data_IF_010007523484
#
_entry.id   IF_010007523484
#
_cell.length_a   1.000
_cell.length_b   1.000
_cell.length_c   1.000
_cell.angle_alpha   90.00
_cell.angle_beta   90.00
_cell.angle_gamma   90.00
#
_symmetry.space_group_name_H-M   'P 1'
#
loop_
_entity.id
_entity.type
_entity.pdbx_description
1 polymer ?
#
# COMPACT_ATOMS: atom_id res chain seq x y z
N UNK A 1 -21.07 26.69 -12.44
CA UNK A 1 -19.89 26.12 -11.30
C UNK A 1 -18.60 25.59 -11.93
N UNK A 2 -17.19 26.12 -11.30
CA UNK A 2 -16.10 25.51 -11.69
C UNK A 2 -16.32 23.82 -12.14
N UNK A 3 -15.41 23.89 -13.10
CA UNK A 3 -15.36 22.41 -13.46
C UNK A 3 -13.72 21.86 -13.14
N UNK A 4 -13.57 20.48 -13.34
CA UNK A 4 -12.37 20.05 -12.76
C UNK A 4 -12.11 18.55 -13.79
N UNK A 5 -10.65 18.27 -14.09
CA UNK A 5 -10.60 16.95 -14.57
C UNK A 5 -10.43 15.86 -13.68
N UNK A 6 -11.15 14.70 -14.09
CA UNK A 6 -11.26 13.27 -13.66
C UNK A 6 -10.63 12.34 -14.64
N UNK A 7 -10.49 11.09 -14.13
CA UNK A 7 -10.32 9.74 -14.71
C UNK A 7 -10.99 9.22 -14.31
N UNK A 8 -12.37 8.43 -14.64
CA UNK A 8 -13.30 8.08 -14.25
C UNK A 8 -12.99 6.32 -15.61
N UNK A 9 -13.88 5.13 -14.80
CA UNK A 9 -14.14 4.24 -14.95
C UNK A 9 -15.96 4.41 -15.36
N UNK A 10 -16.74 4.03 -16.44
CA UNK A 10 -18.02 4.37 -16.69
C UNK A 10 -19.06 3.18 -16.13
N UNK A 11 -17.87 1.67 -16.55
CA UNK A 11 -18.62 0.36 -15.98
C UNK A 11 -17.51 -0.77 -15.65
N UNK A 12 -18.25 -1.54 -14.97
CA UNK A 12 -17.11 -2.71 -15.17
C UNK A 12 -16.76 -3.20 -16.23
N UNK A 13 -15.02 -3.84 -16.37
CA UNK A 13 -14.22 -3.83 -17.08
C UNK A 13 -14.12 -2.44 -19.06
N UNK A 14 -14.58 -1.34 -18.68
CA UNK A 14 -14.87 -0.47 -19.21
C UNK A 14 -13.36 0.75 -19.35
N UNK A 15 -13.45 1.35 -20.00
CA UNK A 15 -11.92 1.82 -20.62
C UNK A 15 -12.07 3.26 -19.56
N UNK A 16 -10.57 3.85 -19.10
CA UNK A 16 -10.26 5.13 -18.64
C UNK A 16 -10.98 5.92 -19.29
N UNK A 17 -11.54 7.08 -18.56
CA UNK A 17 -12.29 8.14 -19.74
C UNK A 17 -11.88 9.45 -18.78
N UNK A 18 -11.54 10.47 -19.65
CA UNK A 18 -10.56 11.73 -19.01
C UNK A 18 -12.67 12.41 -19.40
N UNK A 19 -12.92 12.48 -18.39
CA UNK A 19 -14.18 13.58 -18.21
C UNK A 19 -14.03 15.06 -17.72
N UNK A 20 -14.79 15.89 -17.56
CA UNK A 20 -14.94 17.35 -16.99
C UNK A 20 -15.73 16.87 -15.83
N UNK A 21 -15.95 17.26 -15.00
CA UNK A 21 -16.95 17.22 -13.53
C UNK A 21 -17.28 18.33 -13.27
N UNK A 22 -18.15 18.59 -12.51
CA UNK A 22 -18.16 20.11 -11.74
C UNK A 22 -17.07 19.57 -10.29
N UNK A 23 -16.68 20.61 -9.56
CA UNK A 23 -16.31 20.58 -8.49
C UNK A 23 -16.79 20.30 -7.27
N UNK A 24 -16.60 19.21 -6.13
CA UNK A 24 -17.74 18.52 -5.36
C UNK A 24 -17.46 19.20 -4.30
N UNK A 25 -18.64 19.49 -3.47
CA UNK A 25 -18.74 20.54 -2.12
C UNK A 25 -18.92 19.22 -1.35
N UNK A 26 -18.33 19.65 -0.38
CA UNK A 26 -17.64 18.45 1.23
C UNK A 26 -19.49 18.79 2.35
N UNK A 27 -19.56 17.65 2.20
CA UNK A 27 -21.05 17.95 3.27
C UNK A 27 -20.73 17.55 4.96
N UNK A 28 -21.17 17.59 5.56
CA UNK A 28 -20.96 17.62 7.16
C UNK A 28 -19.83 16.15 7.32
N UNK A 29 -18.67 16.39 7.84
CA UNK A 29 -17.88 15.82 8.35
C UNK A 29 -16.81 15.40 7.32
N UNK A 30 -17.05 16.15 5.83
CA UNK A 30 -16.39 15.83 5.17
C UNK A 30 -15.43 16.77 4.92
N UNK A 31 -14.10 16.64 4.12
CA UNK A 31 -13.16 17.71 3.54
C UNK A 31 -13.61 18.13 2.07
N UNK A 32 -12.94 18.43 1.10
CA UNK A 32 -12.08 18.83 -0.06
C UNK A 32 -11.09 18.80 0.03
N UNK A 33 -10.31 17.76 -0.70
CA UNK A 33 -8.90 17.88 -0.87
C UNK A 33 -8.80 18.29 -2.39
N UNK A 34 -7.81 19.17 -2.59
CA UNK A 34 -6.92 19.60 -3.57
C UNK A 34 -5.77 18.49 -3.99
N UNK A 35 -6.17 17.47 -5.05
CA UNK A 35 -5.11 16.57 -5.13
C UNK A 35 -3.75 16.98 -5.99
N UNK A 36 -2.89 16.64 -5.33
CA UNK A 36 -1.38 17.05 -5.82
C UNK A 36 -0.69 15.69 -6.65
N UNK A 37 -1.07 14.60 -6.12
CA UNK A 37 -0.91 13.42 -6.77
C UNK A 37 -1.27 12.15 -6.01
N UNK A 38 -1.62 11.20 -6.99
CA UNK A 38 -2.52 9.85 -6.32
C UNK A 38 -1.49 8.30 -6.95
N UNK A 39 -1.19 7.80 -6.00
CA UNK A 39 -0.41 6.38 -7.01
C UNK A 39 -1.40 5.27 -7.67
N UNK A 40 -0.23 4.78 -8.35
CA UNK A 40 -1.42 3.96 -9.29
C UNK A 40 -0.78 2.45 -8.46
N UNK A 41 -2.53 2.21 -8.23
CA UNK A 41 -2.19 0.38 -7.06
C UNK A 41 -2.54 -0.60 -8.01
N UNK A 42 -2.35 -2.09 -7.85
CA UNK A 42 -3.19 -2.82 -8.46
C UNK A 42 -3.95 -2.95 -8.41
N UNK A 43 -4.44 -2.75 -7.07
CA UNK A 43 -5.70 -2.68 -6.19
C UNK A 43 -6.83 -2.09 -7.07
N UNK A 44 -6.31 -0.94 -7.86
CA UNK A 44 -7.37 -0.13 -8.92
C UNK A 44 -7.79 -1.33 -9.67
N UNK A 45 -7.32 -2.25 -10.34
CA UNK A 45 -8.09 -3.50 -10.50
C UNK A 45 -9.81 -3.76 -9.92
N UNK A 46 -9.65 -3.94 -8.82
CA UNK A 46 -11.18 -4.08 -8.15
C UNK A 46 -12.44 -3.20 -9.21
N UNK A 47 -11.63 -1.63 -8.60
CA UNK A 47 -12.34 -0.20 -9.59
C UNK A 47 -12.57 -0.82 -11.06
N UNK A 48 -11.68 -1.29 -11.84
CA UNK A 48 -11.53 -1.42 -13.40
C UNK A 48 -12.53 -2.33 -13.72
N UNK A 49 -12.33 -3.74 -12.90
CA UNK A 49 -13.22 -5.06 -13.53
C UNK A 49 -14.45 -5.45 -12.71
N UNK A 50 -14.77 -4.42 -11.70
CA UNK A 50 -15.65 -4.56 -10.67
C UNK A 50 -15.81 -5.69 -10.17
N UNK A 51 -14.71 -5.59 -9.40
CA UNK A 51 -14.19 -7.19 -8.52
C UNK A 51 -14.74 -6.67 -6.98
N UNK A 52 -15.31 -5.92 -6.47
CA UNK A 52 -15.77 -5.33 -5.53
C UNK A 52 -17.54 -5.31 -5.09
N UNK A 53 -17.84 -6.03 -4.12
CA UNK A 53 -19.45 -6.10 -3.92
C UNK A 53 -20.06 -4.83 -3.46
N UNK A 54 -21.18 -4.14 -4.05
CA UNK A 54 -21.44 -2.72 -4.07
C UNK A 54 -20.95 -2.06 -4.55
N UNK A 55 -19.87 -1.96 -5.42
CA UNK A 55 -19.19 -0.89 -6.41
C UNK A 55 -20.15 -0.30 -7.40
N UNK A 56 -20.78 1.19 -7.55
CA UNK A 56 -21.30 1.75 -8.46
C UNK A 56 -20.62 1.95 -9.73
N UNK A 57 -21.48 2.45 -10.72
CA UNK A 57 -19.93 3.76 -11.65
C UNK A 57 -21.86 4.68 -12.21
N UNK A 58 -20.68 5.77 -13.31
CA UNK A 58 -19.17 5.76 -12.95
C UNK A 58 -18.60 6.49 -11.86
N UNK A 59 -17.41 5.04 -11.44
CA UNK A 59 -16.10 5.52 -10.38
C UNK A 59 -14.99 6.29 -10.93
N UNK A 60 -14.47 6.49 -10.44
CA UNK A 60 -12.97 7.86 -10.29
C UNK A 60 -12.03 6.80 -9.17
N UNK A 61 -11.41 5.65 -9.72
CA UNK A 61 -10.66 5.32 -8.71
C UNK A 61 -9.46 5.97 -7.91
N UNK A 62 -8.45 5.07 -7.68
CA UNK A 62 -7.14 5.97 -6.24
C UNK A 62 -7.27 5.80 -5.38
N UNK A 63 -6.80 5.54 -4.59
CA UNK A 63 -6.92 5.32 -2.97
C UNK A 63 -5.18 5.48 -2.81
N UNK A 64 -4.40 6.18 -3.11
CA UNK A 64 -2.84 6.67 -2.69
C UNK A 64 -2.85 8.12 -2.81
N UNK A 65 -3.53 9.00 -2.16
CA UNK A 65 -3.98 10.28 -2.41
C UNK A 65 -3.02 11.13 -1.78
N UNK A 66 -2.15 11.85 -2.12
CA UNK A 66 -1.81 12.87 -1.40
C UNK A 66 -2.24 14.60 -2.05
N UNK A 67 -2.40 15.49 -1.07
CA UNK A 67 -2.96 16.87 -1.27
C UNK A 67 -3.10 17.52 -0.10
N UNK A 68 -3.93 18.80 -0.75
CA UNK A 68 -4.01 19.98 0.53
C UNK A 68 -5.80 20.00 0.40
N UNK A 69 -6.11 20.01 1.85
CA UNK A 69 -7.06 20.80 1.99
C UNK A 69 -8.17 22.00 1.51
N UNK A 70 -8.38 21.81 0.52
CA UNK A 70 -8.86 22.92 0.03
C UNK A 70 -10.23 23.98 0.41
N UNK A 71 -11.42 22.68 1.35
CA UNK A 71 -12.50 23.41 1.91
C UNK A 71 -12.76 22.37 2.50
N UNK A 72 -13.83 22.52 3.85
CA UNK A 72 -13.61 21.74 4.88
C UNK A 72 -15.41 22.42 5.46
N UNK A 73 -16.05 21.13 5.20
CA UNK A 73 -17.63 21.26 5.63
C UNK A 73 -18.14 21.07 6.91
N UNK A 74 -19.27 21.30 7.27
CA UNK A 74 -19.95 21.87 8.44
C UNK A 74 -19.44 20.83 9.56
N UNK A 75 -18.97 21.32 11.11
CA UNK A 75 -19.15 20.17 12.13
C UNK A 75 -17.90 20.01 12.36
N UNK A 76 -16.55 20.21 11.10
CA UNK A 76 -15.11 20.15 11.36
C UNK A 76 -14.25 20.99 12.12
N UNK A 77 -13.93 21.13 13.11
CA UNK A 77 -12.88 21.71 14.05
C UNK A 77 -11.75 20.94 13.83
N UNK A 78 -11.25 19.58 13.62
CA UNK A 78 -9.95 18.81 13.41
C UNK A 78 -8.94 19.76 12.65
N UNK A 79 -9.34 19.70 11.13
CA UNK A 79 -8.89 19.95 9.71
C UNK A 79 -9.04 21.40 9.53
N UNK A 80 -8.25 22.04 8.91
CA UNK A 80 -8.04 23.43 8.65
C UNK A 80 -7.45 23.17 6.93
N UNK A 81 -8.63 24.33 6.36
CA UNK A 81 -8.06 24.61 4.77
C UNK A 81 -6.94 25.07 5.08
N UNK A 82 -5.91 24.40 3.90
CA UNK A 82 -4.24 24.56 3.80
C UNK A 82 -3.63 23.54 4.27
N UNK A 83 -4.24 22.59 5.16
CA UNK A 83 -3.37 21.64 5.45
C UNK A 83 -3.22 20.19 4.93
N UNK A 84 -1.67 20.15 4.82
CA UNK A 84 -1.74 18.66 3.90
C UNK A 84 -1.92 17.41 3.82
N UNK A 85 -2.41 16.95 3.56
CA UNK A 85 -3.23 15.41 3.82
C UNK A 85 -2.71 14.53 2.69
N UNK A 86 -3.41 13.21 3.46
CA UNK A 86 -3.11 12.37 2.42
C UNK A 86 -4.95 11.09 2.93
N UNK A 87 -4.85 10.66 1.91
CA UNK A 87 -5.87 9.17 1.57
C UNK A 87 -5.23 8.20 1.02
N UNK A 88 -5.47 7.21 1.87
CA UNK A 88 -5.26 5.76 1.79
C UNK A 88 -6.08 4.84 1.38
N UNK A 89 -5.48 3.64 1.33
CA UNK A 89 -7.00 2.47 1.59
C UNK A 89 -8.07 2.62 2.38
N UNK A 90 -7.91 3.10 3.55
CA UNK A 90 -8.56 3.18 4.69
C UNK A 90 -9.18 4.37 4.17
N UNK A 91 -10.57 4.65 3.96
CA UNK A 91 -11.45 5.86 3.37
C UNK A 91 -13.15 5.88 4.30
N UNK A 92 -12.46 5.60 5.66
CA UNK A 92 -13.43 5.53 6.37
C UNK A 92 -14.24 4.34 7.07
N UNK A 93 -14.46 4.71 8.69
CA UNK A 93 -15.38 3.80 9.34
C UNK A 93 -16.34 4.42 10.07
N UNK A 94 -17.50 3.36 10.53
CA UNK A 94 -18.75 3.88 10.79
C UNK A 94 -18.95 4.50 12.08
N UNK A 95 -17.55 4.37 13.06
CA UNK A 95 -17.39 4.59 14.74
C UNK A 95 -18.51 3.73 15.66
N UNK A 96 -19.27 2.68 14.96
CA UNK A 96 -20.72 2.66 15.91
C UNK A 96 -20.82 0.62 15.78
N UNK A 97 -19.58 -0.26 14.76
CA UNK A 97 -19.83 -1.83 14.75
C UNK A 97 -19.01 -1.62 16.41
N UNK A 98 -19.10 -3.38 16.30
CA UNK A 98 -18.06 -3.78 17.30
C UNK A 98 -16.57 -3.53 17.39
N UNK A 99 -16.48 -3.56 16.08
CA UNK A 99 -14.63 -3.39 15.93
C UNK A 99 -14.47 -1.87 16.36
N UNK A 100 -15.17 -0.96 16.12
CA UNK A 100 -14.59 0.38 16.04
C UNK A 100 -14.76 0.87 17.50
N UNK A 101 -15.97 -0.05 18.26
CA UNK A 101 -15.64 0.32 19.77
C UNK A 101 -14.68 -0.45 20.66
N UNK A 102 -14.25 -1.21 20.41
CA UNK A 102 -12.79 -1.71 20.57
C UNK A 102 -11.60 -0.81 20.16
N UNK A 103 -11.84 0.04 19.33
CA UNK A 103 -10.62 0.72 18.46
C UNK A 103 -9.94 0.14 17.76
N UNK A 104 -10.35 -1.36 16.72
CA UNK A 104 -10.10 -1.52 15.60
C UNK A 104 -10.37 -0.77 14.45
N UNK A 105 -10.50 -0.15 14.30
CA UNK A 105 -10.93 0.63 12.87
C UNK A 105 -10.24 -0.09 11.52
N UNK A 106 -9.96 -0.55 11.77
CA UNK A 106 -9.00 -1.01 10.57
C UNK A 106 -9.87 -3.09 9.85
N UNK A 107 -10.51 -2.86 11.03
CA UNK A 107 -11.71 -4.42 11.17
C UNK A 107 -12.97 -3.83 10.90
N UNK A 108 -13.49 -2.24 10.78
CA UNK A 108 -14.38 -1.81 10.72
C UNK A 108 -15.92 -3.25 10.17
N UNK A 109 -16.89 -3.49 10.39
CA UNK A 109 -17.74 -3.86 9.37
C UNK A 109 -18.48 -3.02 8.58
N UNK A 110 -17.87 -2.14 8.16
CA UNK A 110 -18.47 -0.84 7.17
C UNK A 110 -17.65 -0.21 7.01
N UNK A 111 -16.62 -0.83 6.42
CA UNK A 111 -15.31 0.20 6.04
C UNK A 111 -15.24 0.98 4.59
N UNK A 112 -15.47 2.20 4.54
CA UNK A 112 -15.49 2.37 3.46
C UNK A 112 -13.86 2.34 2.54
N UNK A 113 -13.43 2.30 1.37
CA UNK A 113 -12.24 2.03 0.72
C UNK A 113 -12.60 3.24 -0.04
N UNK A 114 -11.54 3.95 -0.23
CA UNK A 114 -11.27 4.95 -1.45
C UNK A 114 -11.17 4.51 -2.55
N UNK A 115 -11.73 5.40 -3.66
CA UNK A 115 -12.14 4.57 -5.04
C UNK A 115 -13.05 3.37 -5.31
N UNK A 116 -13.55 3.37 -4.21
CA UNK A 116 -14.78 2.46 -4.29
C UNK A 116 -15.85 2.39 -3.67
N UNK A 117 -15.78 2.68 -2.41
CA UNK A 117 -16.92 3.21 -1.79
C UNK A 117 -17.04 4.91 -2.33
N UNK A 118 -16.26 5.49 -2.41
CA UNK A 118 -16.96 7.21 -3.11
C UNK A 118 -15.37 6.76 -4.25
N UNK A 119 -15.49 8.27 -4.40
CA UNK A 119 -14.77 8.75 -6.04
C UNK A 119 -13.21 8.95 -5.46
N UNK A 120 -12.71 8.26 -5.94
CA UNK A 120 -10.87 8.56 -5.43
C UNK A 120 -10.01 9.60 -6.10
N UNK A 121 -8.66 9.49 -6.10
CA UNK A 121 -7.41 10.14 -6.33
C UNK A 121 -7.77 10.65 -8.10
N UNK A 122 -8.17 10.05 -8.66
CA UNK A 122 -7.66 10.45 -9.99
C UNK A 122 -8.25 11.58 -10.68
N UNK A 123 -8.48 12.23 -9.75
CA UNK A 123 -9.27 13.80 -10.09
C UNK A 123 -8.54 15.23 -9.58
N UNK A 124 -8.88 16.14 -10.32
CA UNK A 124 -8.17 17.56 -9.07
C UNK A 124 -8.97 17.71 -7.91
N UNK A 125 -9.98 17.29 -7.61
CA UNK A 125 -10.35 17.56 -6.35
C UNK A 125 -11.28 16.65 -5.96
N UNK A 126 -11.27 16.07 -4.61
CA UNK A 126 -12.24 15.17 -4.53
C UNK A 126 -12.62 15.51 -3.00
N UNK A 127 -13.96 14.53 -2.55
CA UNK A 127 -14.38 14.82 -1.32
C UNK A 127 -13.99 13.59 -0.56
N UNK A 128 -13.27 13.26 0.55
CA UNK A 128 -13.46 12.08 1.67
C UNK A 128 -13.88 12.76 3.15
N UNK A 129 -14.17 11.95 4.02
CA UNK A 129 -14.49 11.95 4.99
C UNK A 129 -13.30 11.68 6.55
N UNK A 130 -13.49 12.68 7.04
CA UNK A 130 -12.46 12.97 8.33
C UNK A 130 -11.72 12.08 8.61
N UNK A 131 -12.55 10.41 9.39
CA UNK A 131 -11.93 9.41 9.62
C UNK A 131 -11.24 8.86 8.32
N UNK A 132 -10.87 9.35 7.35
CA UNK A 132 -9.99 8.86 5.98
C UNK A 132 -8.62 9.63 6.22
N UNK A 133 -8.59 10.83 6.81
CA UNK A 133 -7.50 11.73 6.51
C UNK A 133 -6.19 11.53 7.27
N UNK A 134 -4.76 11.40 7.01
CA UNK A 134 -3.83 11.18 7.64
C UNK A 134 -2.83 12.60 7.51
N UNK A 135 -2.54 12.83 8.08
CA UNK A 135 -1.37 14.29 8.20
C UNK A 135 -0.04 14.06 7.24
N UNK A 136 -0.58 15.17 6.80
CA UNK A 136 1.35 14.81 5.40
C UNK A 136 2.36 15.32 5.68
N UNK A 137 3.43 15.46 6.42
CA UNK A 137 4.77 16.10 6.72
C UNK A 137 4.74 17.31 5.71
N UNK A 138 5.28 18.52 5.65
CA UNK A 138 5.59 19.11 5.12
C UNK A 138 6.93 19.40 3.71
N UNK A 139 7.95 18.65 4.36
CA UNK A 139 9.18 17.95 3.78
C UNK A 139 9.03 16.63 2.75
N UNK A 140 7.47 16.50 2.34
CA UNK A 140 7.56 15.01 1.94
C UNK A 140 6.85 15.53 0.18
N UNK A 141 7.32 15.18 -0.65
CA UNK A 141 7.24 15.47 -1.77
C UNK A 141 5.51 14.72 -2.27
N UNK A 142 4.40 15.01 -2.93
CA UNK A 142 3.64 14.64 -2.71
C UNK A 142 3.37 13.73 -3.29
N UNK A 143 3.85 13.23 -4.83
CA UNK A 143 4.26 11.98 -5.22
C UNK A 143 4.68 10.87 -4.73
N UNK A 144 5.97 11.41 -3.83
CA UNK A 144 6.85 10.50 -2.66
C UNK A 144 5.52 9.47 -1.63
N UNK A 145 4.97 10.67 -1.26
CA UNK A 145 3.89 10.62 -0.16
C UNK A 145 2.47 9.78 -0.98
N UNK A 146 2.40 9.60 -2.32
CA UNK A 146 1.25 8.96 -2.16
C UNK A 146 1.09 7.55 -2.44
N UNK A 147 2.28 7.43 -3.14
CA UNK A 147 2.53 5.49 -3.00
C UNK A 147 2.64 4.95 -1.11
N UNK A 148 3.00 6.08 -0.53
CA UNK A 148 3.56 5.69 0.90
C UNK A 148 2.15 5.57 1.89
N UNK A 149 0.93 6.13 0.93
CA UNK A 149 -0.63 6.19 2.09
C UNK A 149 -1.08 4.87 1.57
N UNK A 150 -0.75 3.79 0.82
CA UNK A 150 -0.78 2.27 0.11
C UNK A 150 0.21 1.13 0.55
N UNK A 151 1.16 0.97 -0.29
CA UNK A 151 2.29 -0.03 -0.58
C UNK A 151 2.95 0.39 0.77
N UNK A 152 3.45 1.64 1.34
CA UNK A 152 4.36 2.46 2.32
C UNK A 152 3.67 1.95 3.45
N UNK A 153 2.20 2.11 3.89
CA UNK A 153 1.73 1.81 5.33
C UNK A 153 1.72 0.25 5.67
N UNK A 154 1.04 -0.75 4.06
CA UNK A 154 1.03 -1.99 4.48
C UNK A 154 2.52 -2.56 4.82
N UNK A 155 3.57 -2.29 4.05
CA UNK A 155 5.23 -2.83 4.58
C UNK A 155 5.50 -2.08 6.13
N UNK A 156 5.27 -0.84 5.76
CA UNK A 156 5.90 -0.26 7.57
C UNK A 156 4.80 -1.26 8.53
N UNK A 157 3.26 -1.64 8.35
CA UNK A 157 2.87 -1.79 9.40
C UNK A 157 2.62 -3.77 9.47
N UNK A 158 2.94 -4.28 8.48
CA UNK A 158 3.04 -5.54 8.29
C UNK A 158 4.82 -5.59 9.46
N UNK A 159 5.50 -5.34 9.07
CA UNK A 159 7.02 -5.30 9.23
C UNK A 159 6.66 -4.58 11.29
N UNK A 160 6.02 -3.62 11.67
CA UNK A 160 6.07 -3.19 12.91
C UNK A 160 5.07 -4.09 13.64
N UNK A 161 4.41 -4.73 13.03
CA UNK A 161 3.51 -5.82 13.83
C UNK A 161 4.05 -7.34 13.83
N UNK A 162 4.77 -7.46 13.34
CA UNK A 162 5.63 -8.48 12.67
C UNK A 162 6.33 -9.56 13.69
N UNK A 163 6.81 -9.19 14.95
CA UNK A 163 7.04 -9.40 16.26
C UNK A 163 8.89 -9.76 16.30
N UNK A 164 9.49 -9.24 14.74
CA UNK A 164 10.48 -9.16 14.96
C UNK A 164 11.33 -7.95 15.58
N UNK A 165 12.66 -8.49 16.06
CA UNK A 165 13.31 -7.65 17.00
C UNK A 165 14.23 -7.00 16.44
N UNK A 166 15.01 -5.67 16.58
CA UNK A 166 16.48 -5.28 16.11
C UNK A 166 17.47 -6.48 16.14
N UNK A 167 17.90 -7.10 14.46
CA UNK A 167 18.86 -7.88 14.34
C UNK A 167 18.59 -8.93 13.93
N UNK A 168 17.25 -9.41 14.15
CA UNK A 168 16.35 -10.57 13.89
C UNK A 168 16.50 -10.64 12.12
N UNK A 169 16.60 -11.59 11.27
CA UNK A 169 17.08 -11.93 10.08
C UNK A 169 15.19 -11.80 9.77
N UNK A 170 14.98 -10.91 8.94
CA UNK A 170 13.99 -10.44 8.19
C UNK A 170 13.99 -10.70 6.55
N UNK A 171 13.08 -11.37 5.80
CA UNK A 171 13.55 -11.65 4.46
C UNK A 171 12.35 -10.89 3.76
N UNK A 172 12.66 -10.37 2.56
CA UNK A 172 11.50 -9.31 1.94
C UNK A 172 11.33 -10.16 0.51
N UNK A 173 10.16 -11.01 0.24
CA UNK A 173 10.11 -11.70 -0.74
C UNK A 173 9.17 -10.99 -2.02
N UNK A 174 10.00 -10.56 -3.02
CA UNK A 174 9.50 -9.99 -4.23
C UNK A 174 10.32 -8.07 -4.06
N UNK A 175 11.05 -7.81 -5.33
CA UNK A 175 11.84 -6.19 -4.89
C UNK A 175 10.98 -5.63 -6.32
N UNK A 176 9.99 -5.28 -6.05
CA UNK A 176 8.88 -4.60 -6.66
C UNK A 176 8.16 -3.25 -5.98
N UNK A 177 6.31 -3.44 -6.03
CA UNK A 177 6.29 -2.21 -5.50
C UNK A 177 5.69 -1.85 -4.17
N UNK A 178 5.43 -3.30 -3.67
CA UNK A 178 5.81 -3.38 -1.94
C UNK A 178 7.27 -3.51 -1.67
N UNK A 179 7.89 -4.38 -2.26
CA UNK A 179 9.16 -5.02 -1.90
C UNK A 179 10.49 -4.12 -1.88
N UNK A 180 10.36 -2.94 -2.33
CA UNK A 180 11.57 -1.88 -2.67
C UNK A 180 11.23 -1.54 -1.50
N UNK A 181 9.77 -0.70 -0.54
CA UNK A 181 9.60 0.22 0.58
C UNK A 181 10.15 -0.83 1.97
N UNK A 182 8.93 -2.64 1.66
CA UNK A 182 9.97 -3.27 2.72
C UNK A 182 11.35 -3.58 2.99
N UNK A 183 11.87 -3.32 1.90
CA UNK A 183 13.26 -3.32 2.33
C UNK A 183 13.85 -2.13 3.04
N UNK A 184 13.67 -1.32 2.83
CA UNK A 184 14.15 0.09 3.06
C UNK A 184 13.84 -0.05 4.37
N UNK A 185 12.16 -0.16 5.10
CA UNK A 185 11.47 0.04 6.39
C UNK A 185 12.28 -1.50 7.00
N UNK A 186 12.31 -2.40 6.19
CA UNK A 186 13.23 -3.83 7.74
C UNK A 186 14.50 -3.24 7.86
N UNK A 187 15.36 -2.25 7.30
CA UNK A 187 17.06 -1.62 7.55
C UNK A 187 16.93 -0.43 8.49
N UNK A 188 15.87 0.36 8.11
CA UNK A 188 15.45 0.62 8.97
C UNK A 188 15.08 0.80 10.57
N UNK A 189 14.46 -0.04 10.70
CA UNK A 189 13.90 -0.87 11.92
C UNK A 189 15.01 -1.03 12.69
N UNK A 190 16.10 -1.78 11.72
CA UNK A 190 17.52 -2.42 12.48
C UNK A 190 17.55 -3.83 12.42
N UNK A 191 16.42 -4.28 11.36
CA UNK A 191 16.72 -5.97 11.16
C UNK A 191 17.58 -6.02 10.18
N UNK A 192 18.26 -7.38 10.42
CA UNK A 192 19.12 -8.19 9.25
C UNK A 192 18.62 -8.69 7.84
N UNK A 193 18.68 -7.92 6.96
CA UNK A 193 17.82 -7.51 5.61
C UNK A 193 18.24 -8.60 4.36
N UNK A 194 17.21 -10.22 4.24
CA UNK A 194 17.44 -10.65 3.13
C UNK A 194 16.24 -10.10 2.18
N UNK A 195 16.83 -10.05 1.05
CA UNK A 195 15.78 -9.36 -0.28
C UNK A 195 15.94 -10.56 -1.15
N UNK A 196 14.76 -11.47 -1.44
CA UNK A 196 14.52 -12.40 -2.65
C UNK A 196 13.85 -11.92 -3.85
N UNK A 197 14.76 -12.45 -5.03
CA UNK A 197 14.08 -11.87 -6.01
C UNK A 197 14.40 -12.87 -7.06
N UNK A 198 13.97 -12.25 -8.17
CA UNK A 198 14.87 -13.29 -9.15
C UNK A 198 15.53 -12.23 -9.95
N UNK A 199 16.26 -13.56 -10.78
CA UNK A 199 17.08 -12.80 -11.54
C UNK A 199 18.71 -12.51 -10.68
N UNK A 200 19.56 -12.11 -11.21
CA UNK A 200 21.33 -11.50 -10.42
C UNK A 200 20.89 -10.62 -10.48
N UNK A 201 20.43 -9.51 -11.99
CA UNK A 201 20.79 -8.20 -11.80
C UNK A 201 19.62 -7.02 -11.02
N UNK A 202 19.04 -7.78 -10.14
CA UNK A 202 17.89 -7.37 -8.54
C UNK A 202 19.09 -7.11 -7.61
N UNK A 203 20.09 -7.74 -7.77
CA UNK A 203 21.24 -8.09 -6.49
C UNK A 203 21.36 -6.55 -6.40
N UNK A 204 22.30 -5.69 -6.84
CA UNK A 204 22.78 -4.61 -6.74
C UNK A 204 21.77 -3.51 -6.66
N UNK A 205 20.80 -3.26 -6.62
CA UNK A 205 19.21 -2.80 -6.44
C UNK A 205 18.87 -2.59 -5.24
N UNK A 206 18.82 -3.92 -4.91
CA UNK A 206 18.20 -4.91 -3.48
C UNK A 206 19.57 -4.35 -2.24
N UNK A 207 20.49 -4.25 -2.57
CA UNK A 207 21.49 -3.56 -1.77
C UNK A 207 21.38 -2.38 -1.65
N UNK A 208 21.35 -1.60 -2.70
CA UNK A 208 21.02 -0.25 -2.33
C UNK A 208 20.29 0.30 -1.88
N UNK A 209 19.10 -0.56 -1.91
CA UNK A 209 18.15 -0.45 -1.12
C UNK A 209 18.10 -0.51 0.90
N UNK A 210 19.41 -1.36 0.77
CA UNK A 210 19.62 -2.00 2.14
C UNK A 210 19.46 -3.53 2.48
N UNK A 211 19.44 -4.34 1.55
CA UNK A 211 19.26 -5.31 1.89
C UNK A 211 20.84 -5.95 1.95
N UNK A 212 21.25 -6.70 2.96
CA UNK A 212 21.91 -7.46 3.59
C UNK A 212 22.59 -8.31 2.62
N UNK A 213 21.44 -9.27 2.25
CA UNK A 213 22.00 -10.36 1.65
C UNK A 213 20.66 -10.39 0.00
N UNK A 214 21.31 -10.74 -1.03
CA UNK A 214 20.26 -11.23 -2.24
C UNK A 214 19.95 -12.95 -2.38
N UNK A 215 19.25 -12.53 -2.49
CA UNK A 215 18.71 -14.40 -2.97
C UNK A 215 17.71 -14.53 -3.96
N UNK A 216 19.06 -14.99 -4.92
CA UNK A 216 18.07 -15.35 -6.43
C UNK A 216 17.42 -16.52 -6.21
N UNK A 217 16.13 -16.34 -6.31
CA UNK A 217 14.73 -17.56 -6.18
C UNK A 217 15.19 -18.34 -7.63
N UNK A 218 15.44 -17.82 -8.97
CA UNK A 218 15.53 -18.63 -9.85
C UNK A 218 16.37 -19.28 -10.00
N UNK A 219 17.41 -19.21 -9.13
CA UNK A 219 18.89 -20.05 -8.92
C UNK A 219 18.96 -21.00 -8.02
N UNK A 220 18.23 -20.17 -6.88
CA UNK A 220 18.47 -21.77 -5.66
C UNK A 220 17.47 -21.75 -5.17
N UNK A 221 17.78 -22.61 -3.99
CA UNK A 221 16.17 -22.83 -3.47
C UNK A 221 16.48 -21.64 -2.13
N UNK A 222 15.32 -20.76 -2.14
CA UNK A 222 15.55 -19.89 -0.88
C UNK A 222 15.26 -19.70 0.09
N UNK A 223 14.54 -20.97 0.56
CA UNK A 223 14.04 -21.92 2.43
C UNK A 223 15.11 -22.09 2.60
N UNK A 224 16.13 -22.84 1.80
CA UNK A 224 17.50 -23.27 2.31
C UNK A 224 18.70 -22.65 2.33
N UNK A 225 18.49 -21.35 1.56
CA UNK A 225 19.31 -20.06 1.94
C UNK A 225 19.11 -19.95 2.85
N UNK A 226 17.68 -19.11 3.06
CA UNK A 226 17.46 -18.55 4.37
C UNK A 226 17.73 -19.75 5.68
N UNK A 227 17.88 -20.85 5.81
CA UNK A 227 18.10 -21.55 6.89
C UNK A 227 19.77 -22.15 6.94
N UNK A 228 20.62 -21.49 6.03
CA UNK A 228 22.22 -21.10 6.24
C UNK A 228 22.62 -20.21 7.04
N UNK A 229 21.14 -19.40 6.93
CA UNK A 229 21.47 -17.94 7.24
C UNK A 229 20.81 -17.78 9.09
N UNK A 230 20.51 -18.71 9.14
CA UNK A 230 19.51 -19.35 10.76
C UNK A 230 18.34 -19.22 10.68
N UNK A 231 17.78 -19.22 9.37
CA UNK A 231 15.70 -19.42 9.44
C UNK A 231 15.35 -17.66 9.66
N UNK A 232 14.60 -17.36 9.00
CA UNK A 232 13.92 -15.87 9.08
C UNK A 232 13.27 -15.73 9.94
N UNK A 233 13.05 -14.78 11.19
CA UNK A 233 11.90 -14.50 12.20
C UNK A 233 10.86 -13.97 11.70
N UNK A 234 11.13 -13.12 10.28
CA UNK A 234 9.84 -12.53 9.00
C UNK A 234 10.33 -12.83 7.82
N UNK A 235 9.53 -13.27 7.22
CA UNK A 235 9.26 -13.60 5.90
C UNK A 235 7.96 -12.40 5.47
N UNK A 236 8.50 -10.78 4.98
CA UNK A 236 7.09 -10.25 4.41
C UNK A 236 7.47 -10.74 2.65
N UNK A 237 5.79 -11.29 2.36
CA UNK A 237 5.51 -11.93 1.58
C UNK A 237 4.73 -10.55 0.47
N UNK A 238 5.50 -10.29 -0.30
CA UNK A 238 5.20 -8.82 -1.24
C UNK A 238 4.66 -8.81 -2.47
N UNK A 239 5.09 -10.30 -3.36
CA UNK A 239 5.13 -10.78 -4.50
C UNK A 239 3.67 -11.73 -4.72
N UNK A 240 2.40 -11.34 -5.56
CA UNK A 240 1.33 -11.87 -5.27
C UNK A 240 1.24 -13.40 -5.96
N UNK A 241 2.16 -14.20 -5.64
CA UNK A 241 2.34 -15.90 -5.98
C UNK A 241 2.22 -16.86 -4.46
N UNK A 242 0.91 -17.28 -4.38
CA UNK A 242 1.26 -18.44 -3.40
C UNK A 242 2.24 -19.31 -3.35
N UNK A 243 2.27 -20.12 -5.06
CA UNK A 243 3.38 -20.94 -4.92
C UNK A 243 4.73 -20.79 -4.13
N UNK A 244 5.44 -19.70 -4.65
CA UNK A 244 6.17 -18.60 -4.01
C UNK A 244 6.09 -18.35 -2.17
N UNK A 245 5.14 -18.25 -1.65
CA UNK A 245 4.86 -18.04 -0.54
C UNK A 245 5.12 -19.71 0.20
N UNK A 246 4.17 -20.50 -0.41
CA UNK A 246 4.23 -22.15 0.44
C UNK A 246 5.62 -22.69 0.03
N UNK A 247 6.40 -22.40 -1.02
CA UNK A 247 7.64 -22.81 -1.30
C UNK A 247 8.44 -22.09 0.63
N UNK A 248 8.25 -21.02 0.56
CA UNK A 248 9.60 -20.07 1.92
C UNK A 248 9.26 -20.43 3.05
N UNK A 249 8.12 -21.11 3.46
CA UNK A 249 7.58 -21.65 4.92
C UNK A 249 8.58 -22.04 5.49
N UNK A 250 9.61 -22.87 4.58
CA UNK A 250 10.45 -23.82 5.18
C UNK A 250 11.97 -22.87 5.40
N UNK A 251 11.84 -21.58 5.12
CA UNK A 251 13.14 -20.70 5.33
C UNK A 251 12.74 -20.20 6.83
N UNK A 252 11.50 -20.15 7.05
CA UNK A 252 11.16 -19.61 8.46
C UNK A 252 12.15 -20.44 9.65
N UNK A 253 12.51 -19.47 11.00
CA UNK A 253 13.60 -19.91 11.77
C UNK A 253 12.30 -20.37 12.87
N UNK A 254 12.93 -20.60 14.40
CA UNK A 254 12.22 -20.94 15.32
C UNK A 254 10.63 -19.33 15.71
N UNK A 255 9.50 -19.68 15.99
CA UNK A 255 8.60 -18.51 16.16
C UNK A 255 8.69 -18.06 14.71
N UNK A 256 9.05 -18.47 13.39
CA UNK A 256 9.22 -17.45 12.57
C UNK A 256 7.64 -17.15 12.05
N UNK A 257 7.73 -16.22 11.11
CA UNK A 257 6.19 -15.40 10.90
C UNK A 257 6.20 -15.34 9.40
N UNK A 258 5.35 -15.93 8.88
CA UNK A 258 4.93 -15.25 7.30
C UNK A 258 4.37 -14.02 7.54
N UNK A 259 4.25 -12.98 6.87
CA UNK A 259 3.64 -11.67 6.82
C UNK A 259 3.19 -11.42 5.42
N UNK A 260 1.80 -11.89 5.01
CA UNK A 260 1.70 -12.01 3.67
C UNK A 260 0.93 -10.81 3.46
N UNK A 261 1.26 -10.01 2.56
CA UNK A 261 0.43 -8.27 2.36
C UNK A 261 0.42 -8.47 0.68
N UNK A 262 1.29 -9.42 0.04
CA UNK A 262 1.18 -9.86 -1.74
C UNK A 262 -0.54 -10.57 -1.66
N UNK A 263 -1.62 -9.28 -2.53
CA UNK A 263 -2.57 -11.03 -2.68
C UNK A 263 -2.66 -11.27 -3.99
N UNK A 264 -3.22 -12.60 -3.93
CA UNK A 264 -3.64 -13.68 -4.88
C UNK A 264 -4.61 -14.37 -4.03
N UNK A 265 -5.75 -14.86 -4.87
CA UNK A 265 -6.58 -15.78 -5.21
C UNK A 265 -6.48 -17.43 -4.60
N UNK A 266 -5.46 -17.15 -5.33
CA UNK A 266 -4.85 -19.21 -5.19
C UNK A 266 -4.32 -19.07 -3.72
N UNK A 267 -4.63 -20.49 -3.01
CA UNK A 267 -4.55 -20.58 -1.77
C UNK A 267 -2.96 -21.01 -1.23
N UNK A 268 -2.47 -20.78 -0.52
CA UNK A 268 -0.98 -21.08 0.08
C UNK A 268 -1.37 -22.26 0.46
N UNK A 269 -0.74 -23.44 0.10
CA UNK A 269 -0.25 -24.63 0.50
C UNK A 269 0.93 -24.88 1.76
N UNK A 270 0.14 -25.23 3.04
CA UNK A 270 1.15 -25.69 4.08
C UNK A 270 0.44 -26.75 4.97
N UNK A 271 2.18 -27.62 5.28
CA UNK A 271 1.12 -28.90 6.25
C UNK A 271 1.14 -28.83 7.41
N UNK A 272 0.52 -29.13 8.30
CA UNK A 272 0.18 -28.97 9.59
C UNK A 272 1.60 -28.83 10.60
N UNK A 273 2.82 -29.93 10.14
CA UNK A 273 4.14 -30.45 10.54
C UNK A 273 4.97 -28.59 10.70
N UNK A 274 4.98 -28.27 8.87
CA UNK A 274 5.37 -26.88 8.70
C UNK A 274 5.32 -26.23 9.59
N UNK A 275 3.97 -25.85 10.51
CA UNK A 275 3.89 -25.33 11.16
C UNK A 275 4.17 -25.47 13.34
N UNK A 276 4.10 -26.91 13.33
CA UNK A 276 4.19 -27.33 14.57
C UNK A 276 5.90 -27.27 14.69
N UNK A 277 6.49 -27.96 13.77
CA UNK A 277 7.70 -27.64 13.71
C UNK A 277 8.55 -26.19 14.07
N UNK A 278 8.82 -26.11 14.86
CA UNK A 278 9.62 -24.28 15.53
C UNK A 278 8.67 -23.32 15.49
N UNK A 279 7.39 -24.25 15.71
CA UNK A 279 6.00 -23.21 16.03
C UNK A 279 6.00 -21.78 15.08
N UNK A 280 5.94 -21.68 14.00
CA UNK A 280 5.92 -21.38 13.15
C UNK A 280 4.34 -20.60 12.94
N UNK A 281 4.08 -19.48 12.28
CA UNK A 281 2.68 -18.65 11.63
C UNK A 281 2.53 -18.45 10.20
N UNK A 282 1.61 -18.03 9.50
CA UNK A 282 1.45 -17.28 8.90
C UNK A 282 0.22 -16.03 9.60
N UNK A 283 0.24 -15.17 8.54
CA UNK A 283 -0.65 -13.82 9.17
C UNK A 283 -0.92 -12.87 7.84
N UNK A 284 -2.06 -12.72 7.53
CA UNK A 284 -2.28 -11.67 6.97
C UNK A 284 -2.01 -10.06 7.33
N UNK A 285 -1.67 -9.27 6.54
CA UNK A 285 -1.85 -7.99 7.06
C UNK A 285 -2.64 -6.96 5.84
N UNK A 286 -3.25 -6.11 6.36
CA UNK A 286 -4.14 -5.75 5.26
C UNK A 286 -3.75 -4.08 5.70
N UNK A 287 -3.08 -3.46 4.70
CA UNK A 287 -2.66 -1.85 4.73
C UNK A 287 -2.83 -1.24 6.04
N UNK A 288 -3.09 -0.38 6.55
CA UNK A 288 -2.74 0.53 7.58
C UNK A 288 -4.27 1.55 7.84
N UNK A 289 -4.77 2.20 9.32
CA UNK A 289 -5.60 3.03 9.41
C UNK A 289 -4.89 4.44 9.06
N UNK A 290 -5.70 6.12 9.37
CA UNK A 290 -4.87 6.75 9.31
C UNK A 290 -3.97 7.56 9.80
N UNK A 291 -3.85 7.05 11.06
CA UNK A 291 -2.80 7.15 12.54
C UNK A 291 -1.19 6.73 11.79
N UNK A 292 -2.12 5.10 11.29
CA UNK A 292 -0.64 4.04 11.12
C UNK A 292 0.08 5.03 9.34
N UNK A 293 -0.88 5.24 8.79
CA UNK A 293 -0.81 6.40 7.65
C UNK A 293 0.55 7.43 8.08
N UNK A 294 0.15 8.13 9.25
CA UNK A 294 1.06 8.92 9.27
C UNK A 294 2.09 8.58 10.12
N UNK A 295 2.22 7.97 10.67
CA UNK A 295 3.20 7.27 11.41
C UNK A 295 4.39 7.03 9.91
N UNK A 296 3.72 6.26 9.06
CA UNK A 296 4.31 5.74 7.80
C UNK A 296 5.14 6.92 7.08
N UNK A 297 4.36 7.99 7.13
CA UNK A 297 4.93 8.78 6.44
C UNK A 297 6.05 10.44 7.25
N UNK A 298 5.72 9.84 8.66
CA UNK A 298 6.66 10.42 9.41
C UNK A 298 7.93 9.89 9.58
N UNK A 299 7.72 8.48 9.67
CA UNK A 299 9.27 7.57 10.03
C UNK A 299 9.96 7.80 8.42
N UNK A 300 9.17 7.92 7.23
CA UNK A 300 9.58 8.14 5.80
C UNK A 300 10.29 9.17 5.92
N UNK A 301 10.02 10.49 6.11
CA UNK A 301 10.32 11.47 6.39
C UNK A 301 11.99 12.22 7.45
N UNK A 302 11.56 11.23 8.32
CA UNK A 302 13.12 11.05 9.06
C UNK A 302 14.26 10.00 9.01
N UNK A 303 14.00 9.16 8.44
CA UNK A 303 14.75 8.04 7.98
C UNK A 303 15.63 8.08 6.67
N UNK A 304 14.71 8.99 5.89
CA UNK A 304 14.88 8.75 4.07
C UNK A 304 14.37 7.86 3.31
N UNK A 305 13.65 7.00 4.04
CA UNK A 305 12.98 6.09 3.14
C UNK A 305 11.79 6.80 1.56
N UNK A 306 12.15 6.34 0.80
CA UNK A 306 11.46 7.15 -0.12
C UNK A 306 11.04 5.88 -1.08
N UNK A 307 9.44 5.51 -2.16
CA UNK A 307 9.26 4.80 -2.86
C UNK A 307 9.84 5.71 -4.85
N UNK A 308 10.45 4.85 -5.38
CA UNK A 308 10.84 5.14 -6.57
C UNK A 308 9.75 4.94 -7.24
N UNK A 309 9.30 5.90 -8.10
CA UNK A 309 8.41 6.63 -8.83
C UNK A 309 8.32 6.97 -10.04
N UNK A 310 7.18 6.52 -11.06
CA UNK A 310 7.05 7.39 -12.05
C UNK A 310 6.33 7.81 -12.51
N UNK A 311 6.62 9.05 -13.28
CA UNK A 311 5.11 10.62 -12.41
C UNK A 311 4.88 10.47 -13.85
N UNK A 312 3.21 10.63 -14.24
CA UNK A 312 2.41 10.74 -15.23
C UNK A 312 1.56 11.91 -15.06
N UNK A 313 1.05 12.69 -15.88
CA UNK A 313 -0.21 13.63 -15.90
C UNK A 313 -1.22 12.74 -15.64
N UNK A 314 -2.31 13.46 -14.89
CA UNK A 314 -3.44 12.95 -14.50
C UNK A 314 -4.55 12.24 -16.06
N UNK A 315 -4.35 12.94 -17.47
CA UNK A 315 -4.63 12.55 -18.23
C UNK A 315 -4.36 11.15 -19.11
N UNK A 316 -3.41 10.96 -18.78
CA UNK A 316 -2.60 9.71 -18.69
C UNK A 316 -2.92 8.31 -17.99
N UNK A 317 -3.59 8.61 -17.36
CA UNK A 317 -3.87 7.49 -16.28
C UNK A 317 -3.94 5.84 -16.82
N UNK A 318 -4.96 5.83 -17.96
CA UNK A 318 -4.57 4.60 -18.83
C UNK A 318 -3.22 4.12 -18.95
N UNK A 319 -2.62 5.13 -19.64
CA UNK A 319 -1.12 4.50 -19.83
C UNK A 319 -0.23 4.08 -17.95
N UNK A 320 -0.17 5.15 -17.42
CA UNK A 320 0.11 4.44 -15.97
C UNK A 320 -0.50 3.32 -15.30
N UNK A 321 -1.70 2.95 -15.35
CA UNK A 321 -2.24 1.47 -15.47
C UNK A 321 -1.55 0.50 -15.80
N UNK A 322 -1.75 0.89 -16.90
CA UNK A 322 -0.94 -0.04 -18.12
C UNK A 322 0.90 -0.32 -17.78
N UNK A 323 1.08 0.58 -17.40
CA UNK A 323 2.84 0.81 -16.98
C UNK A 323 2.74 -0.20 -15.86
N UNK A 324 1.71 0.03 -14.73
CA UNK A 324 2.02 -0.74 -13.44
C UNK A 324 1.76 -2.67 -13.58
N UNK A 325 0.37 -2.50 -14.62
CA UNK A 325 -0.15 -3.92 -14.90
C UNK A 325 1.19 -4.37 -15.48
N UNK A 326 1.77 -3.93 -16.45
CA UNK A 326 3.01 -4.49 -17.03
C UNK A 326 4.28 -5.31 -16.31
N UNK A 327 3.66 -4.89 -14.76
CA UNK A 327 5.02 -5.13 -14.00
C UNK A 327 6.54 -4.27 -14.37
N UNK A 328 6.58 -4.06 -15.02
CA UNK A 328 7.68 -2.52 -15.74
C UNK A 328 8.13 -2.07 -14.89
N UNK A 329 7.55 -0.88 -14.44
CA UNK A 329 7.31 -0.16 -13.80
C UNK A 329 8.40 0.12 -12.70
N UNK A 330 9.05 1.00 -12.62
CA UNK A 330 10.44 1.13 -11.23
C UNK A 330 10.17 1.86 -10.23
N UNK A 331 9.50 1.99 -9.38
CA UNK A 331 8.44 0.89 -9.06
C UNK A 331 6.84 1.15 -9.08
N UNK A 332 6.62 2.07 -8.59
CA UNK A 332 5.36 2.68 -8.79
C UNK A 332 5.03 4.21 -9.80
N UNK A 333 4.07 3.50 -10.36
CA UNK A 333 3.67 4.70 -11.12
C UNK A 333 2.40 5.58 -10.04
N UNK A 334 3.09 7.34 -10.36
CA UNK A 334 1.85 7.96 -9.61
C UNK A 334 1.40 9.37 -10.50
N UNK A 335 0.33 9.27 -10.67
CA UNK A 335 -0.34 10.56 -11.04
C UNK A 335 -0.29 12.08 -10.66
N UNK A 336 0.12 12.77 -11.70
CA UNK A 336 0.01 14.56 -11.03
C UNK A 336 -0.79 15.47 -11.85
N UNK A 337 -1.13 15.97 -10.88
CA UNK A 337 -1.90 16.91 -11.14
C UNK A 337 -2.07 18.12 -11.66
#
# INVERSE_FOLDING_TARGET
MAKMKAVQVPKAGGDFEVVEREIPQPGPGQVRIKVQACGVCHSDVLTKEGGWPGLTYPRVPGHEVAGVIDEVGSGITAWKKGERVGVGWHGGQDGTCLQCRRGDFGNCANLKVCGIAYDGGYQEYMVAPVEALAHMPEALDAAEAGPLMCAGVTTFNALRHSGAMPSDLVAVQGVGGLGHLGIQFAQKFGYRVAAIGRGAENAALAKKLGAHVYIDSGATDAAAELQKLGGARVILATAPSSKAMSALINGLGANGRLMVVGATMDPIEVTPIQLIVNMRSLQGWASGIPTDSEDTLRFSEMTGVRPMIERFPLVKAAEAYARMMSGKAQFRAVLTM
#
